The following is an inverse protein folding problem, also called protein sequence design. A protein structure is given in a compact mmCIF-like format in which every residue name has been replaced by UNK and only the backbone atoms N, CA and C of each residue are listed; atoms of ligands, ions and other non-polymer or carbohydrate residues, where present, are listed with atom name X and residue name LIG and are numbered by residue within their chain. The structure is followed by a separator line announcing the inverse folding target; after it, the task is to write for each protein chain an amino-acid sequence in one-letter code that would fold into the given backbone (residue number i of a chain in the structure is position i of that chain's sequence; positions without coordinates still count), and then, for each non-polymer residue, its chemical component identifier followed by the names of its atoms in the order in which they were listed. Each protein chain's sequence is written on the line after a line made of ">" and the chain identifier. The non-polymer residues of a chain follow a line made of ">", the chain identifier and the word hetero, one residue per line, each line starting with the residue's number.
data_IF_470472141982
#
_entry.id   IF_470472141982
#
_cell.length_a   1.000
_cell.length_b   1.000
_cell.length_c   1.000
_cell.angle_alpha   90.00
_cell.angle_beta   90.00
_cell.angle_gamma   90.00
#
_symmetry.space_group_name_H-M   'P 1'
#
loop_
_entity.id
_entity.type
_entity.pdbx_description
1 polymer ?
#
# COMPACT_ATOMS: atom_id res chain seq x y z
N UNK A 1 11.14 15.20 -10.30
CA UNK A 1 11.95 15.19 -8.74
C UNK A 1 11.05 15.26 -7.84
N UNK A 2 10.63 14.04 -7.53
CA UNK A 2 9.87 13.74 -6.42
C UNK A 2 10.08 14.34 -5.00
N UNK A 3 9.83 15.24 -4.19
CA UNK A 3 10.27 15.85 -3.23
C UNK A 3 9.65 14.82 -2.29
N UNK A 4 9.93 14.80 -0.83
CA UNK A 4 9.54 13.90 0.47
C UNK A 4 8.49 14.98 0.79
N UNK A 5 8.19 16.14 1.00
CA UNK A 5 6.68 16.72 0.68
C UNK A 5 5.97 15.74 -0.07
N UNK A 6 6.53 15.89 -1.31
CA UNK A 6 5.01 14.75 -2.24
C UNK A 6 4.63 14.25 -1.76
N UNK A 7 6.03 13.09 -1.24
CA UNK A 7 5.84 11.40 -0.59
C UNK A 7 4.76 11.83 0.79
N UNK A 8 5.24 12.57 1.40
CA UNK A 8 4.52 12.53 2.47
C UNK A 8 2.69 12.94 2.65
N UNK A 9 2.55 14.19 1.38
CA UNK A 9 1.42 14.24 1.07
C UNK A 9 0.24 12.75 0.70
N UNK A 10 1.14 12.30 -0.30
CA UNK A 10 0.63 10.74 -1.01
C UNK A 10 0.01 9.84 0.29
N UNK A 11 1.16 9.75 0.58
CA UNK A 11 0.74 8.49 2.31
C UNK A 11 0.03 9.16 2.90
N UNK A 12 -0.62 10.53 3.18
CA UNK A 12 -1.58 10.69 3.62
C UNK A 12 -2.84 10.49 2.87
N UNK A 13 -2.88 11.05 1.49
CA UNK A 13 -4.14 10.90 0.78
C UNK A 13 -4.49 9.54 0.39
N UNK A 14 -3.77 8.32 0.57
CA UNK A 14 -3.92 7.42 0.65
C UNK A 14 -4.23 6.83 2.29
N UNK A 15 -4.09 7.02 2.80
CA UNK A 15 -4.12 6.95 4.60
C UNK A 15 -5.97 6.89 4.73
N UNK A 16 -6.00 8.01 3.99
CA UNK A 16 -7.80 8.49 4.01
C UNK A 16 -8.33 7.99 3.47
N UNK A 17 -7.71 7.25 1.97
CA UNK A 17 -8.54 6.92 0.96
C UNK A 17 -9.00 5.50 1.27
N UNK A 18 -8.00 5.01 2.08
CA UNK A 18 -8.37 3.24 2.78
C UNK A 18 -9.19 3.65 3.52
N UNK A 19 -9.28 4.00 4.64
CA UNK A 19 -10.11 4.14 6.06
C UNK A 19 -11.45 4.71 5.64
N UNK A 20 -11.59 5.14 5.06
CA UNK A 20 -13.08 5.30 3.97
C UNK A 20 -13.20 4.25 3.18
N UNK A 21 -12.68 3.32 2.81
CA UNK A 21 -13.23 2.11 2.09
C UNK A 21 -14.09 1.17 2.97
N UNK A 22 -15.75 0.79 2.39
CA UNK A 22 -16.84 -0.17 2.88
C UNK A 22 -15.94 -1.39 2.71
N UNK A 23 -16.14 -2.35 3.03
CA UNK A 23 -15.91 -4.10 2.82
C UNK A 23 -16.16 -4.28 1.43
N UNK A 24 -17.70 -4.19 1.14
CA UNK A 24 -17.87 -3.93 -0.61
C UNK A 24 -17.42 -3.38 -1.56
N UNK A 25 -16.70 -2.38 -1.50
CA UNK A 25 -15.69 -1.35 -2.20
C UNK A 25 -14.32 -2.16 -1.88
N UNK A 26 -14.24 -2.74 -1.17
CA UNK A 26 -13.02 -3.56 -0.96
C UNK A 26 -13.12 -4.82 -1.54
N UNK A 27 -13.72 -5.04 -1.67
CA UNK A 27 -14.19 -6.67 -2.41
C UNK A 27 -15.03 -6.79 -3.88
N UNK A 28 -14.48 -5.34 -3.99
CA UNK A 28 -14.87 -5.07 -5.85
C UNK A 28 -13.64 -5.03 -6.84
N UNK A 29 -14.07 -5.56 -7.97
CA UNK A 29 -13.05 -5.60 -9.13
C UNK A 29 -11.88 -4.40 -9.27
N UNK A 30 -11.11 -4.12 -9.13
CA UNK A 30 -10.41 -3.26 -10.59
C UNK A 30 -10.79 -3.34 -12.19
N UNK A 31 -10.18 -2.43 -12.36
CA UNK A 31 -10.54 -2.19 -14.08
C UNK A 31 -9.20 -3.23 -14.48
N UNK A 32 -8.17 -3.92 -13.81
CA UNK A 32 -7.50 -5.37 -13.59
C UNK A 32 -8.43 -6.44 -13.30
N UNK A 33 -9.22 -6.94 -13.77
CA UNK A 33 -10.18 -7.71 -13.53
C UNK A 33 -9.68 -9.03 -12.25
N UNK A 34 -8.48 -9.41 -12.40
CA UNK A 34 -7.54 -10.26 -11.80
C UNK A 34 -7.56 -9.56 -10.04
N UNK A 35 -7.73 -8.75 -10.00
CA UNK A 35 -7.59 -7.87 -8.51
C UNK A 35 -9.02 -7.68 -8.15
N UNK A 36 -8.62 -7.17 -6.82
CA UNK A 36 -10.01 -6.37 -6.00
C UNK A 36 -9.37 -5.30 -5.40
N UNK A 37 -9.77 -4.32 -4.89
CA UNK A 37 -9.22 -3.38 -4.39
C UNK A 37 -8.93 -3.62 -3.34
N UNK A 38 -8.86 -4.70 -2.44
CA UNK A 38 -8.18 -5.44 -1.27
C UNK A 38 -7.10 -5.71 -1.75
N UNK A 39 -6.87 -6.15 -2.46
CA UNK A 39 -5.54 -6.68 -3.30
C UNK A 39 -4.60 -6.06 -3.56
N UNK A 40 -5.38 -4.93 -4.73
CA UNK A 40 -4.11 -3.54 -4.68
C UNK A 40 -3.90 -2.91 -3.53
N UNK A 41 -4.80 -3.14 -2.54
CA UNK A 41 -4.24 -2.29 -1.36
C UNK A 41 -3.33 -2.89 -0.53
N UNK A 42 -3.24 -4.20 -0.50
CA UNK A 42 -2.31 -5.11 0.11
C UNK A 42 -0.48 -5.06 -1.00
N UNK A 43 -0.85 -5.32 -1.88
CA UNK A 43 0.34 -4.59 -2.54
C UNK A 43 0.91 -3.05 -2.69
N UNK A 44 -0.21 -2.27 -2.61
CA UNK A 44 0.81 -0.79 -1.85
C UNK A 44 1.51 -0.97 -0.69
N UNK A 45 0.66 -1.51 -0.07
CA UNK A 45 1.22 -1.50 1.54
C UNK A 45 2.43 -2.14 1.64
N UNK A 46 2.49 -3.40 0.95
CA UNK A 46 3.81 -4.41 0.82
C UNK A 46 5.10 -3.84 0.04
N UNK A 47 4.45 -2.44 -1.37
CA UNK A 47 5.85 -1.84 -1.93
C UNK A 47 6.13 -1.16 -1.13
N UNK A 48 5.12 -0.16 -0.13
CA UNK A 48 5.78 0.88 0.63
C UNK A 48 6.78 0.32 1.81
N UNK A 49 6.67 -0.69 2.11
CA UNK A 49 7.65 -1.63 2.75
C UNK A 49 9.26 -1.76 2.71
N UNK A 50 8.93 -2.50 1.12
CA UNK A 50 10.29 -2.32 0.07
C UNK A 50 11.09 -1.60 -0.04
N UNK A 51 9.91 -0.69 -0.34
CA UNK A 51 10.71 0.48 -0.88
C UNK A 51 11.31 1.47 0.59
N UNK A 52 11.06 1.27 1.73
CA UNK A 52 11.72 1.55 3.11
C UNK A 52 13.11 0.71 3.20
N UNK A 53 13.03 -0.31 3.14
CA UNK A 53 13.88 -1.48 2.88
C UNK A 53 15.38 -0.89 1.92
N UNK A 54 14.83 -0.82 1.02
CA UNK A 54 15.95 -0.82 0.23
C UNK A 54 16.50 0.76 -0.02
N UNK A 55 15.95 1.68 0.43
CA UNK A 55 16.43 2.78 0.84
C UNK A 55 17.26 2.55 2.03
N UNK A 56 17.23 1.92 3.01
CA UNK A 56 18.15 1.26 3.88
C UNK A 56 19.07 0.67 3.70
N UNK A 57 19.21 -0.03 2.34
CA UNK A 57 20.14 -0.58 1.83
C UNK A 57 20.16 -2.28 1.77
N UNK A 58 18.89 -2.50 2.29
CA UNK A 58 18.50 -3.97 2.66
C UNK A 58 18.01 -4.43 1.10
N UNK A 59 18.49 -6.02 1.03
CA UNK A 59 17.56 -6.52 -0.46
C UNK A 59 16.39 -7.20 -0.46
N UNK A 60 15.50 -7.01 -1.43
CA UNK A 60 14.35 -7.60 -1.11
C UNK A 60 14.08 -8.23 -2.40
N UNK A 61 13.32 -9.78 -1.77
CA UNK A 61 12.95 -10.25 -3.22
C UNK A 61 11.16 -9.70 -3.53
N UNK A 62 11.65 -9.32 -4.78
CA UNK A 62 10.17 -8.57 -5.39
C UNK A 62 9.13 -9.58 -6.20
N UNK A 63 9.42 -11.04 -6.12
CA UNK A 63 8.85 -12.17 -6.52
C UNK A 63 8.00 -12.54 -5.52
N UNK A 64 8.01 -12.04 -4.29
CA UNK A 64 7.38 -12.74 -2.73
C UNK A 64 6.00 -11.76 -3.56
N UNK A 65 4.84 -12.50 -3.04
CA UNK A 65 3.57 -12.26 -2.61
C UNK A 65 3.17 -11.41 -1.86
N UNK A 66 2.74 -10.64 -1.27
CA UNK A 66 2.19 -9.66 -0.53
C UNK A 66 0.88 -10.40 0.66
N UNK A 67 1.06 -10.56 1.88
CA UNK A 67 0.52 -11.31 2.73
C UNK A 67 -1.02 -10.49 2.48
N UNK A 68 -1.77 -11.05 2.95
CA UNK A 68 -3.04 -10.31 3.19
C UNK A 68 -3.85 -9.33 4.25
N UNK A 69 -4.31 -8.67 4.27
CA UNK A 69 -4.26 -7.56 5.26
C UNK A 69 -5.89 -7.59 5.53
N UNK A 70 -6.51 -7.85 6.73
CA UNK A 70 -7.57 -7.34 7.11
C UNK A 70 -8.05 -6.15 7.61
N UNK A 71 -7.16 -5.26 7.52
CA UNK A 71 -6.84 -4.22 8.17
C UNK A 71 -5.46 -3.35 7.52
N UNK A 72 -5.22 -2.66 6.09
CA UNK A 72 -4.33 -1.98 5.42
C UNK A 72 -3.74 -0.31 6.29
N UNK A 73 -4.35 -0.06 6.59
CA UNK A 73 -4.50 1.44 7.30
C UNK A 73 -3.17 1.48 8.16
N UNK A 74 -3.61 0.54 9.33
CA UNK A 74 -2.66 0.31 10.82
C UNK A 74 -0.96 0.45 9.75
N UNK A 75 -1.14 -0.65 9.32
CA UNK A 75 0.36 -1.57 8.33
C UNK A 75 0.99 -0.37 7.41
N UNK A 76 -0.08 0.65 6.91
CA UNK A 76 0.32 1.64 6.24
C UNK A 76 1.43 2.84 6.46
N UNK A 77 0.31 3.17 7.77
CA UNK A 77 0.64 4.10 8.54
C UNK A 77 2.42 3.83 9.36
N UNK A 78 2.23 2.60 9.84
CA UNK A 78 3.77 2.13 10.44
C UNK A 78 4.71 2.18 9.21
N UNK A 79 4.67 1.99 7.97
CA UNK A 79 5.43 1.97 6.94
C UNK A 79 5.94 3.48 6.24
N UNK A 80 5.18 4.25 6.22
CA UNK A 80 5.37 5.58 5.74
C UNK A 80 5.22 6.89 6.66
N UNK A 81 5.70 6.72 7.76
CA UNK A 81 6.39 7.84 8.68
C UNK A 81 7.62 7.49 9.32
#
# INVERSE_FOLDING_TARGET
>A
MTTSSQIATGATQITELMAGMTDAERASATPCTEWTVADLTDHLVHTAANLVTMARGGEIDWSAAPEPSSDPVPLWTARTR
#
